data_IF_211686189339
#
_entry.id   IF_211686189339
#
_cell.length_a   1.000
_cell.length_b   1.000
_cell.length_c   1.000
_cell.angle_alpha   90.00
_cell.angle_beta   90.00
_cell.angle_gamma   90.00
#
_symmetry.space_group_name_H-M   'P 1'
#
loop_
_entity.id
_entity.type
_entity.pdbx_description
1 polymer ?
#
# COMPACT_ATOMS: atom_id res chain seq x y z
N UNK A 1 -41.87 -3.36 55.16
CA UNK A 1 -41.80 -3.11 53.55
C UNK A 1 -40.76 -3.20 53.10
N UNK A 2 -40.25 -3.61 52.21
CA UNK A 2 -39.00 -3.71 51.74
C UNK A 2 -38.48 -2.45 51.42
N UNK A 3 -37.25 -2.31 51.30
CA UNK A 3 -36.32 -1.31 50.49
C UNK A 3 -36.35 -1.35 49.15
N UNK A 4 -36.27 -0.60 48.09
CA UNK A 4 -35.54 -0.29 46.90
C UNK A 4 -35.14 0.82 46.75
N UNK A 5 -33.59 1.38 47.06
CA UNK A 5 -33.28 2.37 46.81
C UNK A 5 -33.00 2.44 44.94
N UNK A 6 -33.12 3.31 44.10
CA UNK A 6 -32.51 2.84 42.71
C UNK A 6 -31.11 2.87 42.47
N UNK A 7 -30.41 1.82 41.71
CA UNK A 7 -29.76 1.08 41.84
C UNK A 7 -29.04 1.90 40.34
N UNK A 8 -27.82 2.93 40.92
CA UNK A 8 -27.34 3.81 40.21
C UNK A 8 -26.59 2.78 39.59
N UNK A 9 -26.94 2.72 37.44
CA UNK A 9 -26.63 1.95 37.10
C UNK A 9 -25.04 2.21 37.01
N UNK A 10 -24.08 1.33 37.57
CA UNK A 10 -22.88 1.92 37.07
C UNK A 10 -22.14 1.88 35.05
N UNK A 11 -22.31 2.81 35.26
CA UNK A 11 -22.21 3.49 33.61
C UNK A 11 -20.42 3.67 33.58
N UNK A 12 -19.62 2.63 34.11
CA UNK A 12 -18.54 2.18 33.54
C UNK A 12 -18.35 1.80 31.98
N UNK A 13 -19.64 2.36 31.15
CA UNK A 13 -19.64 1.84 29.40
C UNK A 13 -17.44 1.81 29.32
N UNK A 14 -17.29 0.76 29.13
CA UNK A 14 -15.87 0.19 28.55
C UNK A 14 -15.85 1.19 27.07
N UNK A 15 -15.02 2.10 27.04
CA UNK A 15 -14.39 3.09 26.57
C UNK A 15 -14.51 2.10 25.55
N UNK A 16 -14.73 2.17 24.45
CA UNK A 16 -14.33 0.78 23.26
C UNK A 16 -12.67 0.91 22.75
N UNK A 17 -11.89 1.03 23.40
CA UNK A 17 -10.35 1.29 23.00
C UNK A 17 -10.14 0.89 21.43
N UNK A 18 -9.85 2.19 20.63
CA UNK A 18 -9.21 2.12 19.31
C UNK A 18 -8.77 0.28 18.83
N UNK A 19 -9.12 -0.11 17.75
CA UNK A 19 -8.21 -0.90 17.08
C UNK A 19 -6.81 -0.43 17.16
N UNK A 20 -5.85 -1.06 17.89
CA UNK A 20 -4.51 -0.45 17.67
C UNK A 20 -3.96 -0.94 15.83
N UNK A 21 -3.73 0.22 15.44
CA UNK A 21 -3.26 0.16 14.32
C UNK A 21 -4.75 0.45 13.30
N UNK A 22 -5.31 1.03 13.61
CA UNK A 22 -7.09 1.27 12.74
C UNK A 22 -6.00 2.85 12.00
N UNK A 23 -5.94 3.83 12.75
CA UNK A 23 -5.47 4.80 13.11
C UNK A 23 -4.24 4.93 13.45
N UNK A 24 -3.39 6.36 12.92
CA UNK A 24 -2.00 7.09 13.60
C UNK A 24 -1.97 6.19 15.62
N UNK A 25 -0.74 6.48 15.67
CA UNK A 25 -0.36 5.95 17.12
C UNK A 25 -1.28 7.97 17.73
N UNK A 26 -1.72 7.49 18.76
CA UNK A 26 -2.08 8.69 19.49
C UNK A 26 -3.63 9.26 19.19
N UNK A 27 -4.25 8.72 18.06
CA UNK A 27 -5.21 9.33 17.84
C UNK A 27 -6.32 9.62 18.57
N UNK A 28 -7.31 10.67 18.87
CA UNK A 28 -7.69 10.88 20.06
C UNK A 28 -9.34 10.01 19.57
N UNK A 29 -10.11 10.03 20.75
CA UNK A 29 -11.08 8.85 20.66
C UNK A 29 -12.72 9.24 19.87
N UNK A 30 -12.48 10.86 19.03
CA UNK A 30 -13.89 10.93 18.65
C UNK A 30 -13.26 11.05 17.27
N UNK A 31 -12.27 10.85 16.59
CA UNK A 31 -11.84 10.14 15.42
C UNK A 31 -12.26 8.76 14.86
N UNK A 32 -12.80 8.13 15.97
CA UNK A 32 -13.52 6.75 16.01
C UNK A 32 -14.74 6.88 16.20
N UNK A 33 -15.55 7.74 16.61
CA UNK A 33 -16.74 7.52 16.60
C UNK A 33 -17.27 7.64 14.80
N UNK A 34 -17.66 6.95 14.91
CA UNK A 34 -18.42 6.16 13.29
C UNK A 34 -19.58 7.11 12.96
N UNK A 35 -20.60 7.65 14.02
CA UNK A 35 -21.53 9.04 14.18
C UNK A 35 -21.39 10.38 13.36
N UNK A 36 -21.58 10.13 12.09
CA UNK A 36 -21.07 11.83 11.15
C UNK A 36 -20.39 11.99 9.79
N UNK A 37 -19.33 10.46 10.39
CA UNK A 37 -18.27 10.39 8.86
C UNK A 37 -18.88 10.00 8.09
N UNK A 38 -19.56 9.07 7.83
CA UNK A 38 -20.78 8.70 6.89
C UNK A 38 -21.91 10.10 6.13
N UNK A 39 -21.58 11.30 7.02
CA UNK A 39 -22.00 12.33 6.38
C UNK A 39 -21.57 13.85 5.75
N UNK A 40 -20.00 13.46 5.39
CA UNK A 40 -19.33 14.25 5.18
C UNK A 40 -19.27 13.59 3.19
N UNK A 41 -20.20 14.89 2.93
CA UNK A 41 -20.30 13.99 1.09
C UNK A 41 -18.93 14.33 0.84
N UNK A 42 -18.03 14.76 0.63
CA UNK A 42 -16.66 14.92 0.34
C UNK A 42 -15.24 14.84 0.93
N UNK A 43 -15.38 13.88 2.20
CA UNK A 43 -14.10 13.65 3.14
C UNK A 43 -14.37 12.51 3.41
N UNK A 44 -13.22 11.61 3.23
CA UNK A 44 -12.71 10.41 3.57
C UNK A 44 -12.08 10.86 4.91
N UNK A 45 -12.09 10.29 6.03
CA UNK A 45 -10.90 11.06 7.48
C UNK A 45 -9.58 10.69 6.96
N UNK A 46 -8.59 10.95 6.84
CA UNK A 46 -7.98 10.31 7.10
C UNK A 46 -6.87 9.95 8.34
N UNK A 47 -6.50 8.44 8.05
CA UNK A 47 -6.38 7.66 8.95
C UNK A 47 -4.27 8.23 9.21
N UNK A 48 -4.14 9.02 8.50
CA UNK A 48 -2.72 9.43 9.19
C UNK A 48 -2.48 10.71 9.92
N UNK A 49 -1.79 10.55 10.56
CA UNK A 49 -1.29 12.43 11.62
C UNK A 49 -2.05 12.68 10.83
N UNK A 50 -2.75 14.21 11.39
CA UNK A 50 -3.23 15.24 10.49
C UNK A 50 -2.17 16.82 11.15
N UNK A 51 -1.31 16.48 12.14
CA UNK A 51 -0.27 16.68 12.47
C UNK A 51 1.02 17.32 11.97
N UNK A 52 1.58 15.88 10.81
CA UNK A 52 2.79 15.71 10.36
C UNK A 52 2.19 15.96 8.47
N UNK A 53 0.41 16.26 8.47
CA UNK A 53 0.41 16.65 7.20
C UNK A 53 0.58 17.74 6.35
N UNK A 54 1.52 17.79 5.29
CA UNK A 54 1.58 19.54 4.74
C UNK A 54 1.34 19.24 3.45
N UNK A 55 0.47 18.53 2.80
CA UNK A 55 -0.37 19.10 1.51
C UNK A 55 -1.07 17.82 1.84
N UNK A 56 -2.07 17.91 0.54
CA UNK A 56 -3.24 16.80 0.39
C UNK A 56 -4.59 17.13 0.57
N UNK A 57 -5.48 16.45 0.41
CA UNK A 57 -6.72 16.66 0.75
C UNK A 57 -7.94 16.72 0.11
N UNK A 58 -7.29 17.02 -1.61
CA UNK A 58 -8.52 17.16 -2.41
C UNK A 58 -7.70 16.12 -4.37
N UNK A 59 -8.75 15.64 -4.69
CA UNK A 59 -8.33 15.52 -5.93
C UNK A 59 -7.23 16.09 -6.94
N UNK A 60 -6.04 15.81 -7.16
CA UNK A 60 -4.88 16.43 -7.86
C UNK A 60 -5.68 16.16 -9.55
N UNK A 61 -5.72 16.74 -10.11
CA UNK A 61 -5.95 16.06 -11.72
C UNK A 61 -4.79 16.14 -12.40
N UNK A 62 -4.60 14.50 -12.63
CA UNK A 62 -3.54 14.04 -13.51
C UNK A 62 -3.55 14.41 -14.66
N UNK A 63 -2.79 15.59 -15.35
CA UNK A 63 -2.66 15.90 -16.27
C UNK A 63 -2.52 14.54 -17.56
N UNK A 64 -2.84 14.45 -18.64
CA UNK A 64 -2.91 13.06 -19.36
C UNK A 64 -1.40 13.47 -20.21
N UNK A 65 -0.17 12.22 -20.43
CA UNK A 65 0.39 12.25 -21.12
C UNK A 65 0.20 12.61 -22.69
N UNK A 66 0.70 13.77 -23.33
CA UNK A 66 0.00 14.19 -24.56
C UNK A 66 1.48 13.08 -25.59
N UNK A 67 2.10 12.34 -25.09
CA UNK A 67 2.69 11.74 -26.21
C UNK A 67 2.41 10.47 -26.46
N UNK A 68 1.73 9.92 -26.48
CA UNK A 68 0.64 9.32 -26.75
C UNK A 68 0.73 7.85 -26.34
N UNK A 69 1.33 7.69 -25.10
CA UNK A 69 2.31 5.98 -24.56
C UNK A 69 0.50 6.26 -23.32
N UNK A 70 0.26 6.95 -23.48
CA UNK A 70 -1.12 6.63 -22.39
C UNK A 70 -2.25 6.20 -22.85
N UNK A 71 -2.78 5.15 -22.03
CA UNK A 71 -4.48 4.77 -22.60
C UNK A 71 -5.49 5.93 -22.45
N UNK A 72 -5.47 7.13 -21.93
CA UNK A 72 -5.81 8.38 -20.97
C UNK A 72 -5.33 9.36 -21.70
N UNK A 73 -6.62 10.42 -22.16
CA UNK A 73 -6.28 11.98 -22.86
C UNK A 73 -6.98 12.97 -21.98
N UNK A 74 -7.58 12.42 -21.21
CA UNK A 74 -8.88 13.49 -20.36
C UNK A 74 -8.51 13.42 -18.96
N UNK A 75 -8.34 14.69 -18.32
CA UNK A 75 -7.53 14.93 -16.85
C UNK A 75 -8.63 13.95 -15.54
N UNK A 76 -8.34 13.50 -14.32
CA UNK A 76 -9.20 13.02 -13.42
C UNK A 76 -7.68 13.13 -12.02
N UNK A 77 -8.99 13.17 -11.27
CA UNK A 77 -8.40 13.01 -9.85
C UNK A 77 -8.26 12.33 -9.07
N UNK A 78 -6.94 12.13 -8.44
CA UNK A 78 -5.98 11.84 -7.69
C UNK A 78 -5.86 11.76 -6.07
N UNK A 79 -6.35 10.96 -5.57
CA UNK A 79 -6.38 11.58 -4.10
C UNK A 79 -4.68 11.39 -3.44
N UNK A 80 -4.09 12.48 -2.53
CA UNK A 80 -2.88 11.84 -2.16
C UNK A 80 -3.07 12.81 -0.56
N UNK A 81 -1.47 12.47 0.09
CA UNK A 81 -1.09 12.76 1.24
C UNK A 81 0.23 13.08 1.41
N UNK A 82 0.53 14.14 1.58
CA UNK A 82 2.10 14.33 2.07
C UNK A 82 2.31 14.62 3.33
N UNK A 83 3.05 13.27 4.02
CA UNK A 83 3.65 13.91 5.80
C UNK A 83 4.79 13.92 5.81
N UNK A 84 5.26 15.18 6.67
CA UNK A 84 6.82 15.36 6.67
C UNK A 84 7.28 16.83 5.78
N UNK A 85 8.10 17.46 6.35
CA UNK A 85 8.88 18.37 5.78
C UNK A 85 10.77 18.28 4.99
N UNK A 86 10.53 16.93 5.74
CA UNK A 86 11.56 16.34 5.45
C UNK A 86 12.91 16.07 4.22
N UNK A 87 14.09 16.63 3.45
CA UNK A 87 14.86 16.48 2.27
C UNK A 87 14.54 14.91 1.60
N UNK A 88 14.42 14.17 2.23
CA UNK A 88 14.43 12.46 2.15
C UNK A 88 13.31 12.14 1.49
N UNK A 89 12.43 12.25 0.23
CA UNK A 89 11.55 11.65 -0.49
C UNK A 89 11.20 10.59 -0.46
N UNK A 90 10.29 10.23 0.50
CA UNK A 90 9.51 8.42 0.01
C UNK A 90 8.51 8.28 -0.81
N UNK A 91 8.41 7.27 -1.70
CA UNK A 91 6.61 7.36 -2.46
C UNK A 91 6.21 5.92 -1.64
N UNK A 92 5.23 5.80 -1.26
CA UNK A 92 4.49 4.51 -0.83
C UNK A 92 3.81 4.14 -2.23
N UNK A 93 3.57 3.44 -2.77
CA UNK A 93 2.70 2.33 -3.60
C UNK A 93 1.44 1.35 -3.33
N UNK A 94 0.36 1.47 -3.37
CA UNK A 94 0.06 0.44 -3.08
C UNK A 94 -0.77 -0.75 -3.93
N UNK A 95 -1.01 -1.52 -3.57
CA UNK A 95 -1.15 -3.14 -4.12
C UNK A 95 -2.76 -2.82 -5.11
N UNK A 96 -2.61 -3.75 -5.47
CA UNK A 96 -4.37 -4.17 -5.92
C UNK A 96 -5.44 -3.72 -5.56
N UNK A 97 -6.73 -2.72 -5.67
CA UNK A 97 -8.21 -2.72 -5.27
C UNK A 97 -7.88 -2.92 -3.49
N UNK A 98 -6.67 -1.57 -3.19
CA UNK A 98 -6.36 -1.38 -1.80
C UNK A 98 -6.14 0.06 -1.63
N UNK A 99 -6.32 0.69 -0.24
CA UNK A 99 -5.97 2.23 -0.53
C UNK A 99 -4.89 2.60 0.25
N UNK A 100 -3.86 3.45 0.14
CA UNK A 100 -3.07 3.67 0.70
C UNK A 100 -3.25 4.02 2.35
N UNK A 101 -4.40 3.99 2.47
CA UNK A 101 -4.14 3.34 4.33
C UNK A 101 -3.07 2.08 4.56
N UNK A 102 -3.33 1.33 3.54
CA UNK A 102 -2.69 0.50 4.37
C UNK A 102 -1.20 0.74 4.24
N UNK A 103 -0.52 1.69 4.40
CA UNK A 103 0.84 2.22 4.55
C UNK A 103 0.74 2.96 6.06
N UNK A 104 0.04 3.07 6.09
CA UNK A 104 -0.23 3.62 7.89
C UNK A 104 0.97 3.51 8.72
N UNK A 105 1.46 1.94 9.07
CA UNK A 105 2.79 1.69 10.06
C UNK A 105 4.08 2.44 10.14
N UNK A 106 4.07 2.45 7.87
CA UNK A 106 5.31 3.45 7.39
C UNK A 106 4.95 4.62 7.75
N UNK A 107 3.64 5.67 7.50
CA UNK A 107 4.02 6.92 7.54
C UNK A 107 3.89 7.01 9.25
N UNK A 108 3.31 6.11 9.90
CA UNK A 108 3.05 6.44 11.21
C UNK A 108 5.39 6.30 11.63
N UNK A 109 6.25 5.65 11.08
CA UNK A 109 6.86 5.83 11.56
C UNK A 109 8.06 6.86 10.54
N UNK A 110 8.18 6.80 9.30
CA UNK A 110 8.57 7.79 8.49
C UNK A 110 8.00 9.41 8.79
N UNK A 111 7.45 9.52 9.41
CA UNK A 111 7.00 10.78 9.32
C UNK A 111 6.10 11.20 10.90
N UNK A 112 6.72 10.23 12.08
CA UNK A 112 6.55 10.55 13.39
C UNK A 112 7.33 11.54 13.65
N UNK A 113 6.55 12.46 14.80
CA UNK A 113 7.73 13.82 14.99
C UNK A 113 8.53 13.15 16.40
N UNK A 114 8.05 12.14 17.07
CA UNK A 114 8.30 11.48 18.40
C UNK A 114 10.30 11.04 18.12
N UNK A 115 10.79 10.58 16.61
CA UNK A 115 11.46 9.94 15.98
C UNK A 115 12.48 10.91 15.19
N UNK A 116 11.76 12.34 15.53
CA UNK A 116 12.75 13.06 14.47
C UNK A 116 12.30 12.55 13.41
N UNK A 117 11.85 12.49 12.06
CA UNK A 117 11.23 11.32 11.15
C UNK A 117 10.89 12.69 10.30
N UNK A 118 10.02 13.41 10.69
CA UNK A 118 9.07 14.68 10.09
C UNK A 118 10.62 15.45 9.84
N UNK A 119 11.04 15.99 10.22
CA UNK A 119 11.91 17.00 9.55
C UNK A 119 13.07 16.37 8.69
N UNK A 120 13.42 14.66 8.58
CA UNK A 120 13.64 14.15 7.88
C UNK A 120 13.71 13.44 6.90
N UNK A 121 12.09 12.93 6.59
CA UNK A 121 11.85 12.72 5.40
C UNK A 121 10.04 13.45 5.15
N UNK A 122 9.94 13.82 3.68
CA UNK A 122 8.71 13.54 3.18
C UNK A 122 8.14 12.67 2.79
N UNK A 123 7.10 11.93 3.31
CA UNK A 123 6.19 10.95 2.35
C UNK A 123 4.90 11.04 2.04
N UNK A 124 4.98 10.28 0.44
CA UNK A 124 3.90 10.34 -0.11
C UNK A 124 2.86 9.29 -0.19
N UNK A 125 1.65 9.18 0.00
CA UNK A 125 0.61 8.56 0.12
C UNK A 125 -0.20 8.80 -0.65
N UNK A 126 -0.79 8.07 -1.86
CA UNK A 126 -1.98 8.09 -2.96
C UNK A 126 -2.71 6.86 -3.26
N UNK A 127 -4.05 7.15 -3.57
CA UNK A 127 -4.65 6.28 -3.97
C UNK A 127 -4.84 5.48 -5.68
N UNK A 128 -4.39 4.94 -6.22
CA UNK A 128 -4.15 4.62 -7.48
C UNK A 128 -5.99 4.57 -8.22
N UNK A 129 -5.43 5.06 -9.28
CA UNK A 129 -6.60 5.38 -9.71
C UNK A 129 -8.00 4.06 -10.27
N UNK A 130 -8.79 4.62 -10.05
CA UNK A 130 -9.93 2.94 -9.87
C UNK A 130 -10.16 2.44 -8.52
N UNK A 131 -9.64 3.50 -7.62
CA UNK A 131 -9.94 3.00 -6.38
C UNK A 131 -9.58 3.89 -4.89
N UNK A 132 -10.04 3.83 -4.02
CA UNK A 132 -10.43 4.98 -2.47
C UNK A 132 -11.04 5.94 -2.84
N UNK A 133 -10.16 7.39 -2.38
CA UNK A 133 -10.89 9.04 -2.86
C UNK A 133 -10.54 9.24 -4.14
N UNK A 134 -9.41 8.23 -5.11
CA UNK A 134 -9.07 8.60 -6.46
C UNK A 134 -10.16 8.55 -7.52
N UNK A 135 -10.68 8.81 -8.39
CA UNK A 135 -11.70 8.74 -9.87
C UNK A 135 -11.40 7.40 -10.53
N UNK A 136 -12.48 6.78 -10.91
CA UNK A 136 -12.48 5.78 -12.21
C UNK A 136 -12.09 6.08 -13.18
N UNK A 137 -11.32 6.63 -14.04
CA UNK A 137 -11.09 6.63 -15.35
C UNK A 137 -11.91 5.69 -16.13
N UNK A 138 -12.52 5.82 -17.16
CA UNK A 138 -13.29 5.03 -17.98
C UNK A 138 -12.06 4.19 -18.48
N UNK A 139 -12.29 2.77 -19.33
CA UNK A 139 -11.50 2.41 -20.12
C UNK A 139 -10.44 1.60 -19.09
N UNK A 140 -9.89 0.71 -20.17
CA UNK A 140 -8.32 0.00 -19.25
C UNK A 140 -7.37 0.28 -19.19
N UNK A 141 -6.91 0.04 -17.95
CA UNK A 141 -5.78 0.49 -17.44
C UNK A 141 -4.74 -0.27 -17.57
N UNK A 142 -3.60 0.45 -17.55
CA UNK A 142 -1.98 -0.71 -17.71
C UNK A 142 -0.83 -0.25 -16.26
N UNK A 143 -0.42 -0.72 -15.73
CA UNK A 143 0.66 -0.21 -14.48
C UNK A 143 1.55 0.78 -15.41
N UNK A 144 1.69 1.08 -16.57
CA UNK A 144 2.75 2.62 -16.73
C UNK A 144 1.55 3.46 -17.16
N UNK A 145 0.07 3.29 -17.55
CA UNK A 145 -0.53 4.62 -17.37
C UNK A 145 -0.93 5.07 -15.59
N UNK A 146 -0.65 4.37 -14.56
CA UNK A 146 -0.20 3.87 -13.19
C UNK A 146 0.92 5.42 -12.73
N UNK A 147 2.12 4.26 -13.46
CA UNK A 147 3.13 5.30 -13.24
C UNK A 147 3.55 6.91 -13.92
N UNK A 148 2.62 6.99 -15.15
CA UNK A 148 2.53 8.15 -15.52
C UNK A 148 1.80 8.83 -14.43
N UNK A 149 0.63 8.63 -13.95
CA UNK A 149 -0.46 9.26 -12.90
C UNK A 149 0.66 10.02 -12.03
N UNK A 150 1.75 9.06 -11.17
CA UNK A 150 2.10 9.44 -10.34
C UNK A 150 3.54 10.43 -10.57
N UNK A 151 3.97 10.06 -11.79
CA UNK A 151 5.15 11.29 -12.26
C UNK A 151 4.18 12.52 -12.87
N UNK A 152 3.27 13.03 -12.93
CA UNK A 152 2.22 13.85 -12.74
C UNK A 152 2.62 14.18 -11.73
N UNK A 153 1.43 14.10 -10.59
CA UNK A 153 1.38 14.28 -9.46
C UNK A 153 3.10 14.84 -8.87
N UNK A 154 4.06 14.10 -8.78
CA UNK A 154 5.21 14.08 -8.44
C UNK A 154 6.02 15.97 -9.02
N UNK A 155 5.36 16.38 -10.18
CA UNK A 155 6.09 17.21 -11.10
C UNK A 155 5.10 18.25 -10.31
N UNK A 156 4.04 18.39 -10.14
CA UNK A 156 3.20 19.52 -9.58
C UNK A 156 3.84 19.30 -8.09
N UNK A 157 4.48 18.40 -7.02
CA UNK A 157 4.81 18.19 -6.21
C UNK A 157 6.27 19.24 -5.80
N UNK A 158 6.91 19.45 -6.97
CA UNK A 158 8.35 19.73 -7.14
C UNK A 158 9.06 18.28 -7.07
N UNK A 159 8.71 17.63 -7.19
CA UNK A 159 9.65 16.39 -6.44
C UNK A 159 10.50 15.85 -7.33
N UNK A 160 10.51 16.61 -8.91
CA UNK A 160 11.09 16.13 -10.20
C UNK A 160 12.23 16.68 -10.60
N UNK A 161 12.84 17.84 -9.45
CA UNK A 161 13.19 18.78 -9.99
C UNK A 161 15.17 18.60 -10.27
N UNK A 162 15.22 17.35 -9.09
CA UNK A 162 16.69 16.93 -9.07
C UNK A 162 16.57 15.27 -9.34
N UNK A 163 17.51 14.92 -10.06
CA UNK A 163 17.78 13.85 -10.07
C UNK A 163 18.01 12.69 -9.33
N UNK A 164 17.59 11.42 -8.58
CA UNK A 164 18.05 10.77 -7.62
C UNK A 164 17.31 11.23 -6.03
N UNK A 165 16.50 12.12 -6.50
CA UNK A 165 16.11 12.68 -5.48
C UNK A 165 14.89 12.32 -4.62
N UNK A 166 14.09 10.92 -5.24
CA UNK A 166 13.00 9.92 -4.59
C UNK A 166 13.27 8.57 -4.87
N UNK A 167 12.51 8.17 -3.71
CA UNK A 167 12.89 6.78 -3.36
C UNK A 167 11.24 6.09 -3.25
N UNK A 168 11.24 5.36 -3.71
CA UNK A 168 9.75 4.24 -4.33
C UNK A 168 9.66 2.93 -3.17
N UNK A 169 8.94 2.72 -2.57
CA UNK A 169 8.33 1.76 -2.06
C UNK A 169 7.49 0.80 -2.66
N UNK A 170 7.08 -0.11 -3.31
CA UNK A 170 6.12 -0.44 -4.19
C UNK A 170 5.58 -2.19 -3.58
N UNK A 171 3.99 -2.08 -3.44
CA UNK A 171 3.67 -3.59 -2.84
C UNK A 171 3.32 -3.86 -3.66
N UNK A 172 3.04 -5.43 -4.06
CA UNK A 172 2.40 -5.61 -5.27
C UNK A 172 2.10 -5.31 -6.14
N UNK A 173 0.84 -4.94 -6.83
CA UNK A 173 0.26 -3.67 -8.23
C UNK A 173 1.51 -2.69 -7.39
N UNK A 174 1.70 -2.37 -6.64
CA UNK A 174 2.53 -1.02 -6.41
C UNK A 174 4.18 -1.48 -6.99
N UNK A 175 4.80 -2.54 -6.65
CA UNK A 175 5.86 -2.32 -7.15
C UNK A 175 5.93 -3.34 -8.82
N UNK A 176 4.78 -3.30 -9.46
CA UNK A 176 4.92 -3.33 -11.00
C UNK A 176 5.05 -2.15 -11.59
N UNK A 177 3.86 -1.41 -10.36
CA UNK A 177 4.44 0.32 -11.11
C UNK A 177 5.15 0.90 -10.70
N UNK A 178 5.95 0.68 -9.62
CA UNK A 178 7.49 0.46 -9.21
C UNK A 178 8.46 0.09 -10.73
N UNK A 179 8.33 -0.77 -11.30
CA UNK A 179 9.16 -1.24 -12.42
C UNK A 179 8.60 -0.31 -13.27
N UNK A 180 7.53 0.34 -13.80
CA UNK A 180 7.20 0.86 -14.78
C UNK A 180 7.90 1.91 -14.68
N UNK A 181 7.77 2.72 -13.19
CA UNK A 181 8.60 4.30 -12.83
C UNK A 181 10.08 4.02 -13.69
N UNK A 182 10.41 2.98 -13.19
CA UNK A 182 12.10 3.16 -13.41
C UNK A 182 12.49 2.61 -14.60
N UNK A 183 11.54 2.45 -15.36
CA UNK A 183 11.41 2.41 -16.66
C UNK A 183 11.28 3.81 -17.41
N UNK A 184 10.67 4.51 -17.11
CA UNK A 184 10.14 5.86 -17.63
C UNK A 184 11.55 7.11 -17.21
N UNK A 185 11.38 6.83 -16.20
CA UNK A 185 12.32 8.19 -15.70
C UNK A 185 13.44 7.59 -14.67
N UNK A 186 14.37 6.77 -15.04
CA UNK A 186 15.22 5.83 -14.14
C UNK A 186 16.28 7.14 -13.71
N UNK A 187 16.58 8.05 -14.05
CA UNK A 187 17.12 9.04 -13.20
C UNK A 187 16.72 9.71 -11.89
N UNK A 188 15.26 9.78 -11.62
CA UNK A 188 14.75 10.15 -10.54
C UNK A 188 14.83 9.69 -9.57
N UNK A 189 14.74 8.22 -9.33
CA UNK A 189 14.71 7.61 -8.47
C UNK A 189 16.22 7.27 -7.86
N UNK A 190 16.34 7.42 -6.87
CA UNK A 190 17.82 7.56 -5.79
C UNK A 190 17.71 5.68 -5.06
N UNK A 191 16.53 4.93 -5.05
CA UNK A 191 16.34 4.07 -4.62
C UNK A 191 15.32 3.54 -4.82
N UNK A 192 14.80 2.05 -5.08
CA UNK A 192 13.42 1.23 -5.13
C UNK A 192 13.81 0.14 -4.02
N UNK A 193 12.20 -0.26 -3.36
CA UNK A 193 11.80 -1.43 -2.61
C UNK A 193 10.37 -1.81 -3.44
N UNK A 194 10.88 -3.10 -3.56
CA UNK A 194 10.19 -4.34 -4.58
C UNK A 194 9.60 -5.15 -3.42
N UNK A 195 7.95 -5.08 -3.34
CA UNK A 195 7.49 -5.84 -2.12
C UNK A 195 6.84 -6.75 -2.88
N UNK A 196 6.43 -7.72 -2.33
CA UNK A 196 5.98 -9.26 -3.17
C UNK A 196 5.20 -8.50 -4.65
N UNK A 197 6.18 -8.42 -5.67
CA UNK A 197 5.71 -8.48 -6.48
C UNK A 197 6.17 -9.01 -7.81
N UNK A 198 6.09 -8.99 -8.76
CA UNK A 198 6.37 -9.46 -10.04
C UNK A 198 6.46 -8.46 -11.12
N UNK A 199 7.64 -8.93 -12.18
CA UNK A 199 7.70 -8.66 -13.63
C UNK A 199 6.57 -8.61 -14.60
N UNK A 200 6.01 -10.09 -13.83
CA UNK A 200 4.56 -10.33 -14.99
C UNK A 200 5.91 -11.52 -15.89
N UNK A 201 6.63 -12.30 -15.49
CA UNK A 201 8.07 -13.11 -16.46
C UNK A 201 8.49 -14.31 -15.67
N UNK A 202 7.67 -14.67 -14.56
CA UNK A 202 8.44 -15.75 -13.37
C UNK A 202 8.71 -16.62 -13.90
N UNK A 203 9.33 -17.51 -13.00
CA UNK A 203 9.61 -19.25 -13.05
C UNK A 203 8.48 -20.20 -12.62
N UNK A 204 8.11 -20.98 -13.50
CA UNK A 204 7.66 -22.41 -13.08
C UNK A 204 5.94 -22.54 -13.43
N UNK A 205 5.91 -23.54 -14.02
CA UNK A 205 4.28 -24.07 -14.38
C UNK A 205 3.50 -22.96 -14.95
N UNK A 206 3.17 -23.12 -16.35
CA UNK A 206 2.38 -22.50 -17.07
C UNK A 206 2.89 -20.43 -17.13
N UNK A 207 3.81 -20.36 -18.13
CA UNK A 207 4.09 -19.44 -18.90
C UNK A 207 3.08 -19.36 -20.00
N UNK A 208 2.41 -20.01 -19.89
CA UNK A 208 0.47 -19.96 -20.86
C UNK A 208 -0.43 -19.51 -19.65
N UNK A 209 0.20 -19.13 -18.38
CA UNK A 209 -1.24 -19.32 -17.58
C UNK A 209 -0.65 -17.85 -16.54
N UNK A 210 0.45 -17.10 -17.02
CA UNK A 210 0.58 -16.07 -16.93
C UNK A 210 -0.16 -14.49 -16.38
N UNK A 211 -1.51 -15.25 -16.24
CA UNK A 211 -2.79 -15.00 -16.21
C UNK A 211 -3.82 -15.48 -15.35
N UNK A 212 -3.26 -16.35 -14.80
CA UNK A 212 -4.74 -17.51 -13.90
C UNK A 212 -3.94 -17.42 -12.71
N UNK A 213 -3.72 -17.00 -11.20
CA UNK A 213 -3.67 -17.70 -10.36
C UNK A 213 -3.18 -19.32 -10.26
N UNK A 214 -2.59 -19.44 -9.30
CA UNK A 214 -3.21 -20.97 -8.86
C UNK A 214 -4.31 -21.34 -8.82
N UNK A 215 -4.86 -22.95 -8.62
CA UNK A 215 -6.19 -22.79 -8.81
C UNK A 215 -7.04 -22.60 -7.80
N UNK A 216 -5.86 -22.66 -6.44
CA UNK A 216 -6.52 -21.72 -5.33
C UNK A 216 -6.52 -20.00 -5.34
N UNK A 217 -5.74 -19.57 -6.26
CA UNK A 217 -5.64 -18.33 -6.40
C UNK A 217 -6.69 -17.99 -7.27
N UNK A 218 -6.99 -18.51 -8.03
CA UNK A 218 -8.14 -18.09 -8.93
C UNK A 218 -9.51 -18.14 -7.69
N UNK A 219 -9.98 -19.30 -6.95
CA UNK A 219 -11.19 -19.54 -6.11
C UNK A 219 -10.42 -18.28 -5.34
N UNK A 220 -9.26 -18.05 -5.09
CA UNK A 220 -9.40 -16.57 -3.41
C UNK A 220 -9.36 -15.29 -4.28
N UNK A 221 -8.84 -15.01 -5.88
CA UNK A 221 -9.40 -13.96 -6.56
C UNK A 221 -10.52 -13.63 -7.09
N UNK A 222 -10.76 -14.82 -7.44
CA UNK A 222 -12.73 -14.50 -7.75
C UNK A 222 -13.86 -14.54 -6.22
N UNK A 223 -12.77 -15.00 -4.93
CA UNK A 223 -13.56 -14.73 -3.94
C UNK A 223 -13.03 -13.59 -3.41
N UNK A 224 -12.23 -12.95 -3.61
CA UNK A 224 -11.83 -11.34 -3.04
C UNK A 224 -12.76 -10.62 -3.67
N UNK A 225 -12.49 -10.74 -5.51
CA UNK A 225 -13.34 -10.01 -6.21
C UNK A 225 -15.16 -10.36 -6.25
N UNK A 226 -15.37 -11.37 -5.96
CA UNK A 226 -16.47 -12.24 -5.47
C UNK A 226 -17.43 -11.36 -4.23
N UNK A 227 -16.63 -11.11 -3.66
CA UNK A 227 -17.18 -10.40 -2.07
C UNK A 227 -16.80 -9.02 -2.27
N UNK A 228 -15.99 -8.22 -3.01
CA UNK A 228 -15.68 -6.72 -2.96
C UNK A 228 -16.70 -6.29 -4.47
N UNK A 229 -16.90 -6.98 -5.21
CA UNK A 229 -18.10 -6.68 -6.32
C UNK A 229 -19.32 -7.73 -6.38
N UNK A 230 -19.86 -8.74 -5.92
CA UNK A 230 -21.38 -8.98 -5.30
C UNK A 230 -21.43 -8.69 -4.37
N UNK A 231 -20.88 -8.99 -3.08
CA UNK A 231 -21.21 -8.98 -1.75
C UNK A 231 -21.53 -10.34 -1.21
N UNK A 232 -21.15 -11.34 -1.85
CA UNK A 232 -21.68 -12.81 -1.55
C UNK A 232 -20.75 -13.07 -0.14
N UNK A 233 -21.29 -13.33 1.00
CA UNK A 233 -21.33 -13.82 2.37
C UNK A 233 -21.53 -12.20 3.02
N UNK A 234 -21.04 -12.59 4.63
CA UNK A 234 -21.25 -11.46 5.53
C UNK A 234 -20.28 -10.76 5.29
N UNK A 235 -20.23 -9.53 6.15
CA UNK A 235 -19.47 -8.54 6.21
C UNK A 235 -17.95 -9.74 6.94
N UNK A 236 -18.14 -10.07 8.18
CA UNK A 236 -17.54 -10.74 9.41
C UNK A 236 -16.59 -12.07 7.90
N UNK A 237 -17.55 -12.89 7.48
CA UNK A 237 -17.11 -13.99 6.28
C UNK A 237 -15.77 -13.12 5.33
N UNK A 238 -16.26 -12.19 5.11
CA UNK A 238 -15.16 -11.24 3.78
C UNK A 238 -14.14 -10.70 4.41
N UNK A 239 -13.94 -10.18 5.71
CA UNK A 239 -12.55 -10.27 6.31
C UNK A 239 -11.77 -10.86 6.52
N UNK A 240 -12.31 -12.07 7.54
CA UNK A 240 -11.51 -13.41 7.57
C UNK A 240 -10.80 -13.76 6.24
N UNK A 241 -11.62 -13.95 5.13
CA UNK A 241 -11.45 -14.32 4.02
C UNK A 241 -9.97 -13.33 3.23
N UNK A 242 -9.92 -12.27 3.42
CA UNK A 242 -8.85 -11.18 3.47
C UNK A 242 -7.55 -11.27 4.65
N UNK A 243 -7.98 -11.81 5.59
CA UNK A 243 -6.98 -11.60 6.59
C UNK A 243 -6.28 -13.21 6.24
N UNK A 244 -6.61 -14.13 6.03
CA UNK A 244 -5.97 -15.25 6.08
C UNK A 244 -5.45 -15.61 4.34
N UNK A 245 -5.82 -14.55 3.37
CA UNK A 245 -5.04 -14.40 2.04
C UNK A 245 -4.00 -13.64 2.62
N UNK A 246 -4.10 -12.45 3.24
CA UNK A 246 -2.62 -11.69 3.38
C UNK A 246 -1.71 -12.42 4.70
N UNK A 247 -2.20 -13.45 5.56
CA UNK A 247 -1.49 -13.38 6.54
C UNK A 247 -0.88 -14.74 6.83
N UNK A 248 -0.08 -15.17 7.33
CA UNK A 248 -0.31 -16.80 7.77
C UNK A 248 -1.13 -17.08 8.92
N UNK A 249 -1.81 -18.12 9.07
CA UNK A 249 -2.37 -18.70 10.09
C UNK A 249 -2.24 -18.71 11.39
N UNK A 250 -0.83 -19.14 11.58
CA UNK A 250 0.03 -18.86 12.53
C UNK A 250 0.19 -18.22 13.58
N UNK A 251 0.43 -16.65 12.55
CA UNK A 251 0.59 -15.90 13.08
C UNK A 251 -0.54 -14.74 13.63
N UNK A 252 -1.49 -15.14 12.47
CA UNK A 252 -2.94 -14.60 13.51
C UNK A 252 -3.24 -15.18 14.60
N UNK A 253 -3.13 -16.05 14.38
CA UNK A 253 -3.61 -17.31 15.97
C UNK A 253 -2.92 -16.83 17.23
N UNK A 254 -1.62 -15.69 17.07
CA UNK A 254 -0.78 -15.22 18.67
C UNK A 254 -1.24 -14.06 18.58
N UNK A 255 -1.43 -14.01 20.36
CA UNK A 255 -1.55 -13.10 20.62
C UNK A 255 -0.65 -11.91 20.19
N UNK A 256 -1.45 -10.58 19.72
CA UNK A 256 -1.28 -9.50 19.66
C UNK A 256 -0.22 -8.86 20.69
N UNK A 257 1.11 -8.41 20.78
CA UNK A 257 1.70 -8.28 22.15
C UNK A 257 1.48 -7.06 22.19
N UNK A 258 1.19 -5.97 21.50
CA UNK A 258 1.29 -4.11 21.55
C UNK A 258 -0.60 -4.22 21.64
N UNK A 259 -1.41 -5.68 22.52
CA UNK A 259 -2.75 -5.10 22.36
C UNK A 259 -3.07 -5.52 24.08
N UNK A 260 -3.33 -4.36 24.53
CA UNK A 260 -3.91 -4.26 26.54
C UNK A 260 -5.19 -5.21 26.67
N UNK A 261 -5.88 -5.75 25.67
CA UNK A 261 -6.79 -6.57 26.11
C UNK A 261 -6.67 -8.26 25.76
N UNK A 262 -5.42 -8.52 25.39
CA UNK A 262 -4.85 -9.57 25.42
C UNK A 262 -5.34 -10.55 23.88
N UNK A 263 -6.24 -9.92 22.68
CA UNK A 263 -6.79 -10.23 22.05
C UNK A 263 -5.86 -10.68 20.88
N UNK A 264 -6.09 -11.81 19.96
CA UNK A 264 -5.01 -12.82 18.86
C UNK A 264 -4.98 -11.36 17.76
N UNK A 265 -3.63 -11.34 16.99
CA UNK A 265 -3.55 -10.47 15.94
C UNK A 265 -4.83 -10.36 15.17
N UNK A 266 -5.45 -11.92 14.80
CA UNK A 266 -6.72 -12.03 14.08
C UNK A 266 -7.85 -10.78 14.77
N UNK A 267 -8.26 -11.20 15.72
CA UNK A 267 -8.87 -10.06 16.27
C UNK A 267 -9.02 -8.61 16.39
N UNK A 268 -7.54 -8.48 16.39
CA UNK A 268 -7.40 -7.09 15.96
C UNK A 268 -6.93 -6.70 14.56
N UNK A 269 -6.79 -7.50 13.79
CA UNK A 269 -6.43 -7.12 12.31
C UNK A 269 -8.25 -7.01 11.88
N UNK A 270 -9.04 -7.88 12.35
CA UNK A 270 -10.37 -7.74 11.94
C UNK A 270 -11.36 -6.31 12.58
N UNK A 271 -10.72 -6.14 13.61
CA UNK A 271 -11.60 -4.70 14.34
C UNK A 271 -10.73 -3.56 13.14
N UNK A 272 -9.70 -3.65 12.51
CA UNK A 272 -8.72 -2.60 12.12
C UNK A 272 -9.36 -2.39 10.60
N UNK A 273 -9.54 -4.20 9.65
CA UNK A 273 -9.97 -3.67 8.70
C UNK A 273 -12.03 -3.71 8.49
N UNK A 274 -12.38 -3.84 9.44
CA UNK A 274 -14.02 -4.02 9.43
C UNK A 274 -14.19 -2.25 10.07
N UNK A 275 -13.28 -1.09 10.64
CA UNK A 275 -13.16 -0.36 10.82
C UNK A 275 -12.81 0.43 9.88
N UNK A 276 -12.00 0.02 8.94
CA UNK A 276 -11.47 1.20 7.45
C UNK A 276 -12.39 1.05 5.97
N UNK A 277 -12.59 -0.25 6.67
CA UNK A 277 -14.00 -0.76 5.28
C UNK A 277 -15.37 0.17 5.72
N UNK A 278 -15.77 0.73 6.39
CA UNK A 278 -16.89 1.61 6.93
C UNK A 278 -16.68 2.67 6.29
N UNK A 279 -15.16 3.13 5.94
CA UNK A 279 -14.67 5.04 5.54
C UNK A 279 -14.30 4.25 3.83
N UNK A 280 -14.01 3.33 3.75
CA UNK A 280 -13.21 2.96 2.33
C UNK A 280 -14.58 2.84 1.20
N UNK A 281 -14.17 4.01 0.56
CA UNK A 281 -15.55 4.07 -0.79
C UNK A 281 -15.26 3.35 -0.90
N UNK A 282 -16.55 2.65 -1.81
CA UNK A 282 -16.39 1.76 -2.56
C UNK A 282 -16.27 2.07 -3.96
N UNK A 283 -14.67 1.65 -4.18
CA UNK A 283 -14.74 1.71 -5.80
C UNK A 283 -16.01 1.14 -6.74
N UNK A 284 -16.25 1.51 -7.78
CA UNK A 284 -16.94 1.17 -8.59
C UNK A 284 -16.40 0.00 -9.48
N UNK A 285 -17.41 -1.52 -9.64
CA UNK A 285 -16.44 -2.53 -9.74
C UNK A 285 -15.64 -2.57 -11.07
N UNK A 286 -15.88 -1.43 -12.11
CA UNK A 286 -15.12 -1.04 -13.10
C UNK A 286 -13.85 -0.47 -12.73
N UNK A 287 -13.08 0.26 -11.73
CA UNK A 287 -12.10 0.34 -11.45
C UNK A 287 -11.28 -0.73 -11.13
N UNK A 288 -12.26 -1.60 -10.06
CA UNK A 288 -11.12 -3.26 -9.47
C UNK A 288 -10.66 -4.12 -10.92
N UNK A 289 -11.79 -4.12 -11.72
CA UNK A 289 -12.04 -4.72 -13.09
C UNK A 289 -10.57 -4.52 -13.58
N UNK A 290 -10.91 -2.87 -14.35
CA UNK A 290 -9.60 -2.11 -14.91
C UNK A 290 -7.78 -2.57 -13.97
N UNK A 291 -7.97 -2.14 -13.26
CA UNK A 291 -6.57 -2.93 -12.27
C UNK A 291 -6.51 -3.98 -12.40
N UNK A 292 -7.44 -5.12 -12.23
CA UNK A 292 -7.23 -6.54 -12.51
C UNK A 292 -6.64 -6.45 -13.83
N UNK A 293 -6.94 -6.04 -15.18
CA UNK A 293 -6.85 -5.93 -16.33
C UNK A 293 -5.15 -5.32 -16.71
N UNK A 294 -4.78 -4.15 -15.60
CA UNK A 294 -3.10 -3.60 -15.41
C UNK A 294 -2.35 -4.76 -15.25
N UNK A 295 -2.78 -5.78 -14.23
CA UNK A 295 -1.85 -6.68 -13.22
C UNK A 295 -1.75 -7.55 -14.17
N UNK A 296 -2.83 -8.12 -14.76
CA UNK A 296 -2.42 -9.33 -15.78
C UNK A 296 -2.13 -9.39 -16.91
N UNK A 297 -1.88 -7.99 -17.63
CA UNK A 297 -1.38 -7.31 -18.54
C UNK A 297 -0.36 -6.97 -18.40
N UNK A 298 0.34 -6.51 -17.09
CA UNK A 298 1.99 -6.30 -16.93
C UNK A 298 3.22 -7.27 -17.05
N UNK A 299 4.21 -6.49 -18.33
CA UNK A 299 5.11 -7.31 -18.32
C UNK A 299 6.47 -6.38 -18.55
N UNK A 300 7.08 -6.54 -17.85
CA UNK A 300 8.34 -6.16 -17.82
C UNK A 300 9.63 -7.12 -18.13
N UNK A 301 10.13 -7.19 -19.56
CA UNK A 301 11.19 -8.17 -19.89
C UNK A 301 12.59 -8.02 -19.20
N UNK A 302 13.32 -9.61 -18.86
CA UNK A 302 14.45 -9.77 -18.16
C UNK A 302 15.39 -8.81 -19.49
N UNK A 303 15.74 -8.24 -20.39
CA UNK A 303 16.23 -7.22 -21.11
C UNK A 303 15.80 -5.63 -19.98
N UNK A 304 14.60 -5.20 -19.58
CA UNK A 304 14.00 -4.07 -19.39
C UNK A 304 14.74 -4.32 -17.92
N UNK A 305 14.05 -5.10 -16.76
CA UNK A 305 14.93 -5.73 -15.46
C UNK A 305 16.54 -5.32 -15.64
N UNK A 306 17.65 -5.62 -16.49
CA UNK A 306 18.92 -5.79 -16.83
C UNK A 306 19.16 -3.92 -16.65
N UNK A 307 18.37 -3.42 -17.70
CA UNK A 307 18.45 -1.58 -17.59
C UNK A 307 18.15 -1.22 -16.37
N UNK A 308 16.89 -1.58 -16.06
CA UNK A 308 17.29 -1.15 -14.45
C UNK A 308 17.42 -1.29 -13.40
N UNK A 309 18.64 -2.66 -13.30
CA UNK A 309 19.62 -3.04 -12.37
C UNK A 309 20.69 -2.21 -12.57
N UNK A 310 21.03 -1.76 -13.91
CA UNK A 310 22.03 -0.95 -14.21
C UNK A 310 21.66 0.89 -13.57
N UNK A 311 20.80 1.17 -14.81
CA UNK A 311 20.40 2.47 -13.94
C UNK A 311 19.74 3.26 -12.88
N UNK A 312 19.22 2.11 -11.76
CA UNK A 312 18.77 2.63 -10.46
C UNK A 312 20.10 2.60 -9.36
N UNK A 313 20.66 3.22 -8.63
CA UNK A 313 21.68 2.95 -7.76
C UNK A 313 21.14 1.81 -6.02
N UNK A 314 20.35 1.74 -5.73
CA UNK A 314 19.92 0.70 -4.71
C UNK A 314 18.53 0.17 -5.04
N UNK A 315 18.77 -0.82 -4.95
CA UNK A 315 17.35 -1.68 -5.31
C UNK A 315 17.56 -3.07 -4.39
N UNK A 316 16.07 -2.90 -3.40
CA UNK A 316 15.72 -3.92 -2.74
C UNK A 316 14.81 -4.61 -3.22
N UNK A 317 14.55 -6.43 -3.16
CA UNK A 317 13.32 -7.10 -3.23
C UNK A 317 13.37 -7.90 -2.24
N UNK A 318 11.72 -7.59 -1.59
CA UNK A 318 11.47 -7.91 -0.55
C UNK A 318 10.15 -8.93 -0.35
N UNK A 319 9.76 -10.21 0.03
CA UNK A 319 9.22 -11.16 -0.11
C UNK A 319 9.18 -11.89 1.20
N UNK A 320 7.61 -12.06 2.05
CA UNK A 320 7.36 -13.58 2.57
C UNK A 320 7.73 -14.80 1.99
N UNK A 321 8.04 -15.74 2.45
CA UNK A 321 8.38 -17.49 2.12
C UNK A 321 6.84 -17.89 2.32
N UNK A 322 5.76 -17.22 2.75
CA UNK A 322 4.51 -18.34 2.71
C UNK A 322 2.95 -17.07 2.24
N UNK A 323 3.85 -16.25 1.07
CA UNK A 323 2.90 -15.54 0.11
C UNK A 323 2.26 -16.48 -0.55
N UNK A 324 0.92 -16.33 0.06
CA UNK A 324 -0.11 -17.34 -0.91
C UNK A 324 -0.71 -16.35 -2.43
N UNK A 325 -0.66 -15.26 -1.85
CA UNK A 325 -1.47 -14.16 -3.25
C UNK A 325 -0.31 -14.24 -4.41
N UNK A 326 1.11 -13.67 -4.06
CA UNK A 326 2.10 -13.52 -5.22
C UNK A 326 3.64 -14.59 -4.74
N UNK A 327 3.31 -15.41 -5.67
CA UNK A 327 4.26 -16.52 -5.71
C UNK A 327 5.99 -16.02 -5.51
N UNK A 328 6.58 -16.34 -4.02
CA UNK A 328 8.50 -15.52 -3.57
C UNK A 328 8.76 -15.85 -4.82
N UNK A 329 8.91 -17.28 -6.05
CA UNK A 329 9.53 -17.35 -7.27
C UNK A 329 9.27 -16.06 -7.64
N UNK A 330 8.58 -15.35 -8.32
CA UNK A 330 8.63 -14.09 -8.85
C UNK A 330 9.76 -12.97 -8.25
N UNK A 331 10.08 -13.32 -6.97
CA UNK A 331 11.06 -12.36 -6.42
C UNK A 331 12.49 -12.62 -6.88
N UNK A 332 12.23 -14.39 -6.55
CA UNK A 332 13.84 -14.62 -7.42
C UNK A 332 14.02 -14.50 -8.24
N UNK A 333 12.99 -14.50 -9.29
CA UNK A 333 13.39 -14.54 -10.98
C UNK A 333 13.42 -12.86 -11.24
N UNK A 334 12.91 -12.03 -10.10
CA UNK A 334 13.81 -10.60 -10.43
C UNK A 334 15.19 -10.54 -10.18
N UNK A 335 15.33 -11.18 -8.70
CA UNK A 335 16.59 -11.10 -8.38
C UNK A 335 17.93 -11.58 -9.30
N UNK A 336 17.06 -12.72 -9.81
CA UNK A 336 18.34 -13.59 -10.94
C UNK A 336 18.56 -12.43 -11.91
N UNK A 337 17.56 -11.75 -12.76
CA UNK A 337 17.39 -10.63 -13.75
C UNK A 337 17.94 -9.77 -13.29
N UNK A 338 18.02 -9.44 -12.00
CA UNK A 338 18.72 -7.61 -11.26
C UNK A 338 19.51 -7.96 -10.66
N UNK A 339 21.10 -8.49 -10.72
CA UNK A 339 21.99 -9.62 -10.04
C UNK A 339 22.77 -7.96 -9.01
N UNK A 340 22.44 -6.79 -8.94
CA UNK A 340 22.89 -5.67 -7.73
C UNK A 340 21.59 -5.43 -6.45
N UNK A 341 20.50 -6.07 -7.16
CA UNK A 341 19.59 -5.89 -6.13
C UNK A 341 19.35 -6.71 -5.19
N UNK A 342 19.19 -6.38 -3.45
CA UNK A 342 19.80 -7.62 -2.58
C UNK A 342 18.10 -7.56 -2.51
N UNK A 343 18.02 -8.71 -2.84
CA UNK A 343 16.97 -10.42 -2.55
C UNK A 343 16.46 -10.44 -0.82
N UNK A 344 15.59 -10.03 0.05
CA UNK A 344 15.36 -10.35 1.22
C UNK A 344 14.03 -11.26 1.60
N UNK A 345 14.23 -12.62 1.68
CA UNK A 345 12.78 -13.43 1.82
C UNK A 345 12.72 -13.79 3.49
N UNK A 346 11.69 -13.07 3.88
CA UNK A 346 10.81 -13.01 5.21
C UNK A 346 10.35 -14.33 5.91
N UNK A 347 10.64 -15.43 6.81
CA UNK A 347 10.49 -16.50 7.25
C UNK A 347 9.32 -16.36 8.07
N UNK A 348 8.32 -16.94 7.58
CA UNK A 348 6.53 -16.75 8.20
C UNK A 348 6.06 -15.71 7.76
N UNK A 349 6.35 -15.20 7.10
CA UNK A 349 5.58 -14.18 6.25
C UNK A 349 4.62 -14.36 5.15
N UNK A 350 3.65 -13.85 5.19
CA UNK A 350 2.60 -13.42 4.31
C UNK A 350 2.97 -12.08 3.31
N UNK A 351 1.37 -12.08 2.57
CA UNK A 351 2.03 -11.05 1.96
C UNK A 351 1.79 -9.54 2.21
N UNK A 352 0.75 -8.99 3.31
CA UNK A 352 0.98 -8.07 3.78
C UNK A 352 1.91 -7.80 4.66
N UNK A 353 3.45 -7.85 4.15
CA UNK A 353 4.73 -7.56 4.86
C UNK A 353 4.75 -6.40 5.49
N UNK A 354 4.16 -5.17 4.82
CA UNK A 354 4.03 -3.67 5.73
C UNK A 354 3.32 -3.73 6.51
N UNK A 355 2.51 -4.65 7.02
CA UNK A 355 1.54 -4.68 8.48
C UNK A 355 2.32 -5.85 9.23
N UNK A 356 2.67 -7.17 8.58
CA UNK A 356 3.37 -8.21 9.92
C UNK A 356 4.58 -8.07 10.47
N UNK A 357 5.70 -7.03 9.29
CA UNK A 357 6.61 -7.15 9.54
C UNK A 357 7.40 -5.62 9.43
N UNK A 358 6.68 -5.01 10.23
CA UNK A 358 6.32 -3.26 10.35
C UNK A 358 7.83 -3.08 10.12
N UNK A 359 8.54 -3.16 11.52
CA UNK A 359 9.85 -2.98 11.80
C UNK A 359 11.10 -3.42 11.07
N UNK A 360 11.38 -4.37 10.33
CA UNK A 360 12.15 -4.66 10.02
C UNK A 360 11.64 -4.61 8.25
N UNK A 361 10.97 -4.15 7.75
CA UNK A 361 10.16 -3.53 6.52
C UNK A 361 11.15 -1.86 6.47
N UNK A 362 10.47 -1.49 7.73
CA UNK A 362 10.77 0.11 7.97
C UNK A 362 12.55 0.22 7.98
N UNK A 363 13.40 -0.65 8.74
CA UNK A 363 14.85 -0.41 8.75
C UNK A 363 15.36 -0.80 7.39
N UNK A 364 14.91 -1.81 6.45
CA UNK A 364 14.94 -2.19 5.27
C UNK A 364 15.07 -1.18 3.90
N UNK A 365 13.79 -0.19 4.14
CA UNK A 365 13.50 0.95 3.70
C UNK A 365 14.65 1.63 3.94
N UNK A 366 14.92 1.99 5.03
CA UNK A 366 16.34 2.66 5.14
C UNK A 366 17.51 2.58 5.14
N UNK A 367 17.70 1.00 4.74
CA UNK A 367 18.74 0.78 4.26
C UNK A 367 18.97 1.32 3.00
N UNK A 368 18.30 0.99 2.25
CA UNK A 368 17.76 1.00 0.84
C UNK A 368 18.03 2.39 0.59
N UNK A 369 17.48 3.12 1.42
CA UNK A 369 17.33 4.94 0.87
C UNK A 369 18.65 5.38 0.50
N UNK A 370 19.39 4.67 1.91
CA UNK A 370 20.97 5.31 2.59
C UNK A 370 22.01 5.05 1.43
N UNK A 371 22.07 3.37 0.62
CA UNK A 371 23.01 3.36 -0.19
C UNK A 371 22.32 3.80 -1.44
N UNK A 372 20.88 4.45 -1.65
CA UNK A 372 20.98 4.78 -2.51
C UNK A 372 21.35 6.15 -2.94
N UNK A 373 21.61 7.05 -1.53
CA UNK A 373 22.03 8.34 -1.75
C UNK A 373 23.37 8.07 -1.76
N UNK A 374 24.12 7.12 -1.24
CA UNK A 374 25.45 7.10 -0.91
C UNK A 374 26.04 6.68 -2.65
N UNK A 375 25.33 6.03 -3.14
CA UNK A 375 25.58 5.76 -4.56
C UNK A 375 25.53 6.80 -5.70
N UNK A 376 24.56 7.63 -5.53
CA UNK A 376 24.23 8.74 -6.22
C UNK A 376 24.83 10.16 -5.59
N UNK A 377 25.92 10.04 -4.82
CA UNK A 377 26.70 11.12 -4.79
C UNK A 377 25.79 12.38 -3.49
N UNK A 378 24.04 11.94 -3.60
CA UNK A 378 23.36 12.85 -3.13
C UNK A 378 23.65 13.09 -1.26
N UNK A 379 24.25 14.13 -1.00
CA UNK A 379 23.94 14.25 0.71
C UNK A 379 22.81 14.51 1.27
N UNK A 380 22.65 13.73 2.34
CA UNK A 380 21.12 14.06 3.18
C UNK A 380 20.80 15.14 3.88
#
# INVERSE_FOLDING_TARGET
>A
MSSSTPVQKDAAATAALLPIGAAYIGAPDDLLNTDGVASKPNGFPSVFNPATRTAGGDRHVVQPDTSGKTLKKEPFGIYYEVHGTGPIKIVFIMGLANSCAGWLPQIDHFSNPKNGNTEKYSTLVYDNRGYGCSEVPSGRYRTSDMGHDLLSLLKELKWTEKPRAVHLVGVSMGGMITLELAKIAPELWGSITLVSTTSGQGIGEKALAVGLPPIRGISVIAQVVGTAMFGIGDEKSRINNVLELLFPDSWLSEVNPDDPQGRTRREVLFAVFAWRFQFSRRAPPQGILSQIAAVVSHRVTNGQLAKINIGIPAISIVTGDVDHLVNPGNSVHLAKNMPKARLVQMKETGHALPMQRTEELNALIEETIRAGMERSGVQA
#
